data_IF_884370363255
#
_entry.id   IF_884370363255
#
_cell.length_a   1.000
_cell.length_b   1.000
_cell.length_c   1.000
_cell.angle_alpha   90.00
_cell.angle_beta   90.00
_cell.angle_gamma   90.00
#
_symmetry.space_group_name_H-M   'P 1'
#
loop_
_entity.id
_entity.type
_entity.pdbx_description
1 polymer ?
#
# COMPACT_ATOMS: atom_id res chain seq x y z
N UNK A 1 -13.99 2.87 -23.39
CA UNK A 1 -13.75 2.33 -21.92
C UNK A 1 -14.10 3.38 -21.45
N UNK A 2 -12.95 3.93 -20.57
CA UNK A 2 -12.82 4.82 -19.57
C UNK A 2 -12.95 6.19 -19.57
N UNK A 3 -12.90 6.83 -21.52
CA UNK A 3 -13.21 8.24 -21.98
C UNK A 3 -14.46 8.38 -21.99
N UNK A 4 -15.14 7.34 -22.27
CA UNK A 4 -17.03 7.13 -22.32
C UNK A 4 -17.35 7.01 -20.81
N UNK A 5 -16.81 5.96 -19.55
CA UNK A 5 -17.20 6.29 -18.74
C UNK A 5 -17.31 7.76 -18.08
N UNK A 6 -16.05 8.47 -18.60
CA UNK A 6 -16.26 9.67 -17.98
C UNK A 6 -17.12 10.97 -18.45
N UNK A 7 -17.26 10.58 -19.60
CA UNK A 7 -18.56 11.45 -20.45
C UNK A 7 -19.62 10.99 -20.33
N UNK A 8 -20.00 10.21 -19.56
CA UNK A 8 -21.62 10.32 -19.04
C UNK A 8 -21.38 10.99 -18.24
N UNK A 9 -23.01 11.71 -17.91
CA UNK A 9 -23.70 12.62 -17.08
C UNK A 9 -23.78 11.97 -15.83
N UNK A 10 -23.35 13.12 -14.39
CA UNK A 10 -23.21 12.29 -13.15
C UNK A 10 -22.06 12.98 -12.45
N UNK A 11 -22.11 12.86 -11.12
CA UNK A 11 -20.91 13.37 -10.23
C UNK A 11 -19.66 12.05 -10.16
N UNK A 12 -18.52 12.80 -10.57
CA UNK A 12 -17.58 11.74 -10.83
C UNK A 12 -16.07 12.56 -10.57
N UNK A 13 -15.15 11.61 -9.86
CA UNK A 13 -13.99 11.88 -9.43
C UNK A 13 -12.71 10.77 -10.05
N UNK A 14 -11.53 11.56 -10.98
CA UNK A 14 -10.72 10.52 -10.97
C UNK A 14 -10.13 10.39 -9.93
N UNK A 15 -10.10 9.12 -9.70
CA UNK A 15 -8.43 8.82 -8.00
C UNK A 15 -7.30 7.96 -8.57
N UNK A 16 -6.17 8.43 -8.32
CA UNK A 16 -4.70 7.91 -8.68
C UNK A 16 -4.12 7.89 -7.39
N UNK A 17 -3.96 6.47 -7.34
CA UNK A 17 -3.12 5.82 -6.27
C UNK A 17 -1.81 5.94 -6.63
N UNK A 18 -0.79 6.25 -6.11
CA UNK A 18 0.98 6.45 -6.08
C UNK A 18 1.53 7.40 -7.46
N UNK A 19 0.99 8.65 -7.75
CA UNK A 19 1.10 9.43 -8.68
C UNK A 19 2.08 9.48 -9.21
N UNK A 20 3.42 9.40 -8.31
CA UNK A 20 4.88 9.44 -8.19
C UNK A 20 5.64 8.21 -9.14
N UNK A 21 4.28 6.94 -8.93
CA UNK A 21 5.41 5.69 -9.79
C UNK A 21 4.61 5.94 -11.50
N UNK A 22 3.97 6.91 -11.74
CA UNK A 22 3.41 7.01 -12.79
C UNK A 22 4.73 7.18 -13.83
N UNK A 23 4.88 7.41 -15.41
CA UNK A 23 5.70 7.44 -16.06
C UNK A 23 4.72 9.13 -17.11
N UNK A 24 5.83 9.61 -17.32
CA UNK A 24 5.55 11.71 -17.72
C UNK A 24 4.30 11.12 -18.96
N UNK A 25 4.13 10.26 -19.85
CA UNK A 25 3.15 10.19 -20.55
C UNK A 25 1.79 9.72 -20.07
N UNK A 26 1.85 9.12 -18.97
CA UNK A 26 0.68 8.50 -18.49
C UNK A 26 -0.05 10.00 -17.90
N UNK A 27 0.85 10.37 -17.08
CA UNK A 27 0.80 11.62 -16.06
C UNK A 27 0.05 12.64 -17.26
N UNK A 28 0.62 12.53 -18.37
CA UNK A 28 0.39 14.05 -19.47
C UNK A 28 -1.38 13.76 -19.85
N UNK A 29 -1.41 11.96 -19.81
CA UNK A 29 -2.67 11.58 -20.01
C UNK A 29 -3.59 11.69 -19.34
N UNK A 30 -3.26 11.59 -17.77
CA UNK A 30 -4.49 12.26 -16.96
C UNK A 30 -4.58 14.10 -17.03
N UNK A 31 -3.87 14.91 -17.15
CA UNK A 31 -3.93 15.82 -17.03
C UNK A 31 -4.66 16.67 -18.53
N UNK A 32 -4.72 15.61 -19.44
CA UNK A 32 -5.70 16.03 -20.63
C UNK A 32 -6.91 15.49 -20.26
N UNK A 33 -7.58 14.52 -19.93
CA UNK A 33 -8.75 14.13 -19.28
C UNK A 33 -9.23 14.80 -18.67
N UNK A 34 -8.24 15.41 -17.45
CA UNK A 34 -9.06 16.43 -16.33
C UNK A 34 -9.42 17.22 -16.77
N UNK A 35 -8.47 18.00 -17.83
CA UNK A 35 -8.99 19.91 -18.48
C UNK A 35 -9.85 19.39 -19.65
N UNK A 36 -10.14 18.01 -20.05
CA UNK A 36 -11.38 18.07 -21.08
C UNK A 36 -13.00 17.52 -20.11
N UNK A 37 -12.76 17.08 -18.94
CA UNK A 37 -13.65 16.70 -18.14
C UNK A 37 -14.35 17.10 -17.03
N UNK A 38 -13.45 18.48 -17.03
CA UNK A 38 -13.22 18.91 -15.59
C UNK A 38 -13.60 18.43 -14.47
N UNK A 39 -13.43 17.18 -14.22
CA UNK A 39 -13.94 16.60 -12.97
C UNK A 39 -12.64 16.44 -12.05
N UNK A 40 -13.64 16.56 -10.81
CA UNK A 40 -12.30 16.18 -9.65
C UNK A 40 -11.20 15.53 -9.98
N UNK A 41 -10.29 15.72 -9.25
CA UNK A 41 -9.01 14.43 -9.38
C UNK A 41 -8.52 14.52 -8.08
N UNK A 42 -8.34 13.50 -7.53
CA UNK A 42 -7.67 13.31 -6.02
C UNK A 42 -6.34 11.96 -6.44
N UNK A 43 -5.26 12.41 -6.06
CA UNK A 43 -4.05 11.50 -6.19
C UNK A 43 -3.51 11.48 -5.04
N UNK A 44 -3.11 10.35 -4.43
CA UNK A 44 -2.15 9.95 -3.42
C UNK A 44 -0.41 10.28 -3.97
N UNK A 45 0.28 10.41 -2.87
CA UNK A 45 1.81 10.30 -3.52
C UNK A 45 2.44 10.28 -1.96
N UNK A 46 3.88 9.95 -2.23
CA UNK A 46 4.93 10.08 -0.98
C UNK A 46 5.32 11.53 -0.51
N UNK A 47 5.68 11.91 0.42
CA UNK A 47 6.24 12.74 1.06
C UNK A 47 7.35 13.51 0.06
N UNK A 48 7.47 13.00 -0.58
CA UNK A 48 8.22 13.76 -1.86
C UNK A 48 7.68 15.57 -2.48
N UNK A 49 8.51 16.30 -2.04
CA UNK A 49 7.50 17.42 -2.74
C UNK A 49 6.92 17.41 -3.78
N UNK A 50 6.20 17.63 -3.99
CA UNK A 50 5.45 17.72 -5.67
C UNK A 50 6.08 18.80 -5.87
N UNK A 51 6.88 19.73 -5.82
CA UNK A 51 8.01 20.46 -7.02
C UNK A 51 9.26 19.89 -7.43
N UNK A 52 9.62 18.72 -6.68
CA UNK A 52 10.09 17.35 -7.31
C UNK A 52 9.65 17.23 -8.91
N UNK A 53 8.74 16.80 -9.24
CA UNK A 53 7.74 16.60 -10.46
C UNK A 53 7.86 17.88 -11.00
N UNK A 54 7.60 18.69 -10.92
CA UNK A 54 7.84 20.41 -11.58
C UNK A 54 8.51 20.70 -12.94
N UNK A 55 9.46 19.94 -12.95
CA UNK A 55 9.81 19.98 -14.66
C UNK A 55 8.74 19.31 -15.64
N UNK A 56 7.99 18.07 -15.45
CA UNK A 56 6.80 17.54 -15.94
C UNK A 56 5.44 17.66 -15.75
N UNK A 57 5.15 17.97 -14.75
CA UNK A 57 3.78 18.53 -14.17
C UNK A 57 3.54 19.48 -14.11
N UNK A 58 3.18 20.91 -14.48
CA UNK A 58 2.92 21.85 -14.19
C UNK A 58 0.78 21.73 -14.61
N UNK A 59 0.15 20.83 -13.72
CA UNK A 59 -1.28 20.91 -13.59
C UNK A 59 -1.65 22.33 -13.82
N UNK A 60 -2.47 22.60 -14.92
CA UNK A 60 -3.11 23.84 -15.15
C UNK A 60 -3.54 24.21 -13.62
N UNK A 61 -4.10 23.71 -13.26
CA UNK A 61 -4.95 23.55 -12.02
C UNK A 61 -3.98 22.82 -10.85
N UNK A 62 -3.22 23.85 -10.12
CA UNK A 62 -2.28 23.27 -8.58
C UNK A 62 -3.41 22.93 -7.74
N UNK A 63 -3.19 21.98 -7.04
CA UNK A 63 -4.45 21.28 -6.02
C UNK A 63 -5.27 22.04 -5.15
N UNK A 64 -6.54 21.96 -5.03
CA UNK A 64 -7.39 23.02 -4.63
C UNK A 64 -7.59 22.96 -2.81
N UNK A 65 -6.72 21.34 -2.74
CA UNK A 65 -6.49 21.04 -0.68
C UNK A 65 -5.10 20.32 -1.01
N UNK A 66 -4.27 20.20 -0.22
CA UNK A 66 -3.51 18.91 0.31
C UNK A 66 -3.74 18.34 1.65
N UNK A 67 -3.80 17.18 1.54
CA UNK A 67 -3.87 16.63 3.21
C UNK A 67 -2.49 15.96 3.13
N UNK A 68 -1.92 16.57 3.98
CA UNK A 68 -0.78 15.69 4.34
C UNK A 68 -1.07 14.55 6.05
N UNK A 69 -0.94 13.43 5.74
CA UNK A 69 -1.52 12.32 6.70
C UNK A 69 -0.17 11.42 7.68
N UNK A 70 -0.46 12.27 8.60
CA UNK A 70 0.34 12.03 10.22
C UNK A 70 0.50 9.90 10.34
N UNK A 71 1.07 9.98 11.02
CA UNK A 71 0.87 8.53 11.54
C UNK A 71 -0.17 8.75 12.81
N UNK A 72 -0.96 7.38 13.09
CA UNK A 72 -1.97 7.60 14.46
C UNK A 72 -1.32 7.90 15.67
N UNK A 73 -2.03 9.36 15.96
CA UNK A 73 -1.54 9.68 17.80
C UNK A 73 -2.83 8.68 18.35
N UNK A 74 -2.51 8.39 20.03
CA UNK A 74 -2.86 7.16 20.98
C UNK A 74 -4.32 7.23 21.01
N UNK A 75 -5.03 8.25 20.68
CA UNK A 75 -6.85 8.40 20.71
C UNK A 75 -7.01 8.18 19.20
N UNK A 76 -6.42 7.95 18.24
CA UNK A 76 -6.66 7.15 16.90
C UNK A 76 -6.48 5.86 16.99
N UNK A 77 -5.45 5.41 17.59
CA UNK A 77 -5.08 4.21 17.74
C UNK A 77 -5.86 3.76 18.37
N UNK A 78 -6.10 4.07 19.50
CA UNK A 78 -6.99 3.52 20.74
C UNK A 78 -8.12 2.96 19.96
N UNK A 79 -9.22 3.89 18.81
CA UNK A 79 -10.32 3.97 18.61
C UNK A 79 -10.12 2.91 17.17
N UNK A 80 -9.30 2.72 16.95
CA UNK A 80 -8.40 1.77 15.92
C UNK A 80 -8.99 0.12 16.39
N UNK A 81 -8.36 0.18 17.47
CA UNK A 81 -8.42 -0.75 18.39
C UNK A 81 -9.99 -1.63 18.92
N UNK A 82 -10.45 -0.39 18.92
CA UNK A 82 -12.13 -0.51 19.51
C UNK A 82 -12.82 -1.08 18.63
N UNK A 83 -12.51 -0.27 17.19
CA UNK A 83 -13.14 -0.84 16.44
C UNK A 83 -12.76 -2.60 15.60
N UNK A 84 -11.31 -2.77 15.44
CA UNK A 84 -11.33 -3.49 15.33
C UNK A 84 -11.36 -4.75 16.20
N UNK A 85 -11.38 -4.77 17.34
CA UNK A 85 -11.37 -5.75 18.23
C UNK A 85 -13.00 -5.41 18.82
N UNK A 86 -14.13 -4.77 18.43
CA UNK A 86 -14.91 -4.68 18.90
C UNK A 86 -15.42 -4.27 20.75
N UNK A 87 -13.91 -3.70 20.86
CA UNK A 87 -14.31 -3.57 22.18
C UNK A 87 -13.38 -2.95 22.65
N UNK A 88 -13.37 -1.59 23.52
CA UNK A 88 -12.21 -0.54 23.68
C UNK A 88 -10.69 -1.22 24.50
N UNK A 89 -9.85 -1.05 23.80
CA UNK A 89 -8.27 -1.81 24.93
C UNK A 89 -8.51 -0.99 26.12
N UNK A 90 -7.42 -1.56 26.74
CA UNK A 90 -7.03 -0.75 28.31
C UNK A 90 -5.87 0.34 27.95
N UNK A 91 -5.31 1.07 28.48
CA UNK A 91 -4.74 2.03 28.36
C UNK A 91 -3.22 1.14 27.97
N UNK A 92 -2.75 0.24 28.50
CA UNK A 92 -1.45 -0.59 28.39
C UNK A 92 -1.24 -1.19 27.52
N UNK A 93 -2.98 -1.91 26.66
CA UNK A 93 -2.44 -2.63 25.28
C UNK A 93 -2.72 -1.38 24.29
N UNK A 94 -3.69 -0.18 24.27
CA UNK A 94 -3.07 0.81 23.30
C UNK A 94 -1.95 1.76 23.16
N UNK A 95 -1.20 1.39 24.37
CA UNK A 95 0.70 1.84 24.31
C UNK A 95 1.10 1.38 23.59
N UNK A 96 1.04 0.04 24.48
CA UNK A 96 2.01 -1.37 23.68
C UNK A 96 2.04 -1.17 22.15
N UNK A 97 0.47 -1.08 21.33
CA UNK A 97 0.46 -1.03 19.80
C UNK A 97 1.00 0.04 19.48
N UNK A 98 0.57 1.62 20.27
CA UNK A 98 1.46 2.73 19.19
C UNK A 98 2.80 2.49 19.33
N UNK A 99 3.64 2.04 20.70
CA UNK A 99 4.72 1.78 20.64
C UNK A 99 5.23 1.08 19.49
N UNK A 100 5.05 -0.06 19.40
CA UNK A 100 5.03 -1.34 18.29
C UNK A 100 4.90 -0.79 16.62
N UNK A 101 4.11 0.06 16.88
CA UNK A 101 3.44 0.10 15.08
C UNK A 101 3.82 1.84 15.12
N UNK A 102 4.02 2.35 15.79
CA UNK A 102 4.21 3.85 15.67
C UNK A 102 3.45 4.68 14.75
N UNK A 103 2.08 4.40 15.11
CA UNK A 103 0.76 4.93 14.72
C UNK A 103 0.40 4.36 13.48
N UNK A 104 1.63 3.49 12.55
CA UNK A 104 1.18 2.60 10.87
C UNK A 104 -0.38 2.04 11.23
N UNK A 105 -1.83 2.46 10.74
CA UNK A 105 -3.18 1.46 10.61
C UNK A 105 -2.51 0.23 10.37
N UNK A 106 -1.71 0.12 9.50
CA UNK A 106 -2.01 -1.40 8.95
C UNK A 106 -1.02 -2.49 9.90
N UNK A 107 -0.33 -1.52 10.85
CA UNK A 107 0.17 -2.66 11.99
C UNK A 107 -0.35 -2.43 13.11
N UNK A 108 -1.44 -1.14 13.23
CA UNK A 108 -2.29 -1.26 14.74
C UNK A 108 -3.44 -2.46 14.21
N UNK A 109 -3.64 -2.58 13.31
CA UNK A 109 -4.75 -3.84 12.64
C UNK A 109 -4.19 -5.17 13.26
N UNK A 110 -3.27 -5.23 12.33
CA UNK A 110 -2.36 -6.35 12.39
C UNK A 110 -1.76 -7.45 13.88
N UNK A 111 -1.43 -6.13 14.33
CA UNK A 111 -0.56 -6.92 15.92
C UNK A 111 -2.30 -7.12 16.60
N UNK A 112 -3.24 -6.33 16.16
CA UNK A 112 -4.48 -6.59 17.37
C UNK A 112 -5.06 -7.66 16.74
N UNK A 113 -5.31 -8.24 15.52
CA UNK A 113 -5.76 -9.70 15.06
C UNK A 113 -4.62 -10.85 15.41
N UNK A 114 -3.25 -10.32 15.07
CA UNK A 114 -2.35 -11.23 15.68
C UNK A 114 -2.50 -11.90 17.06
N UNK A 115 -2.70 -10.62 17.93
CA UNK A 115 -2.31 -10.52 19.45
C UNK A 115 -4.23 -11.53 19.61
N UNK A 116 -5.26 -11.40 19.40
CA UNK A 116 -6.42 -11.96 19.43
C UNK A 116 -5.89 -13.25 18.86
N UNK A 117 -5.43 -13.66 17.65
CA UNK A 117 -5.55 -15.09 17.16
C UNK A 117 -4.47 -15.69 17.91
N UNK A 118 -3.49 -15.53 18.83
CA UNK A 118 -2.34 -15.90 19.37
C UNK A 118 -3.13 -16.44 21.10
N UNK A 119 -3.92 -15.78 21.24
CA UNK A 119 -4.95 -15.51 22.82
C UNK A 119 -3.45 -14.79 23.52
N UNK A 120 -3.67 -13.98 23.06
CA UNK A 120 -2.56 -12.62 24.01
C UNK A 120 -3.54 -11.71 24.15
N UNK A 121 -4.41 -12.05 24.01
CA UNK A 121 -5.64 -10.91 24.60
C UNK A 121 -6.63 -11.37 25.27
N UNK A 122 -6.97 -10.78 26.85
CA UNK A 122 -8.11 -11.11 27.17
C UNK A 122 -8.90 -9.87 27.39
N UNK A 123 -10.24 -10.56 27.35
CA UNK A 123 -11.37 -9.59 27.50
C UNK A 123 -11.88 -9.62 29.35
N UNK A 124 -11.76 -8.00 29.94
CA UNK A 124 -11.59 -8.14 30.83
C UNK A 124 -12.63 -6.79 31.35
N UNK A 125 -14.04 -6.90 32.09
CA UNK A 125 -14.40 -5.70 32.46
C UNK A 125 -14.99 -4.76 31.09
N UNK A 126 -14.95 -5.94 30.35
CA UNK A 126 -15.67 -4.98 28.92
C UNK A 126 -14.25 -4.27 28.01
N UNK A 127 -13.42 -4.65 28.38
CA UNK A 127 -11.76 -4.21 27.54
C UNK A 127 -10.91 -4.84 27.65
N UNK A 128 -10.21 -4.93 26.69
CA UNK A 128 -9.25 -5.42 26.01
C UNK A 128 -7.79 -5.33 26.71
N UNK A 129 -7.32 -6.39 27.47
CA UNK A 129 -5.95 -6.52 28.63
C UNK A 129 -4.86 -7.46 27.64
N UNK A 130 -3.71 -7.14 28.45
CA UNK A 130 -2.60 -8.08 27.38
C UNK A 130 -2.73 -9.34 28.37
N UNK A 131 -2.84 -10.49 27.70
CA UNK A 131 -2.75 -11.65 28.89
C UNK A 131 -1.37 -11.96 29.78
N UNK A 132 -0.14 -11.32 28.84
CA UNK A 132 1.08 -11.38 29.05
C UNK A 132 1.86 -10.08 28.92
N UNK A 133 3.07 -10.23 28.74
CA UNK A 133 4.13 -8.85 28.33
C UNK A 133 4.69 -8.26 27.21
N UNK A 134 4.06 -9.32 26.26
CA UNK A 134 4.27 -8.99 25.01
C UNK A 134 2.96 -9.08 23.33
N UNK A 135 3.50 -8.54 22.46
CA UNK A 135 2.64 -8.75 21.97
C UNK A 135 3.48 -9.16 20.26
N UNK A 136 4.56 -9.20 20.19
CA UNK A 136 5.17 -10.41 19.60
C UNK A 136 4.72 -11.47 19.65
N UNK A 137 4.65 -11.97 18.65
CA UNK A 137 4.03 -13.61 17.91
C UNK A 137 4.34 -14.20 16.41
N UNK A 138 4.23 -15.11 16.03
CA UNK A 138 4.84 -15.52 14.99
C UNK A 138 3.88 -15.26 13.66
N UNK A 139 2.68 -15.20 14.24
CA UNK A 139 1.68 -14.36 12.91
C UNK A 139 2.20 -13.17 12.25
N UNK A 140 3.19 -12.01 13.35
CA UNK A 140 3.14 -10.91 12.64
C UNK A 140 4.83 -11.07 11.98
N UNK A 141 5.35 -12.19 11.94
CA UNK A 141 6.54 -12.64 11.43
C UNK A 141 6.75 -12.23 9.77
N UNK A 142 5.27 -12.75 9.46
CA UNK A 142 4.96 -12.32 7.74
C UNK A 142 4.73 -10.92 7.10
N UNK A 143 4.24 -10.46 8.39
CA UNK A 143 3.97 -8.66 8.01
C UNK A 143 5.09 -8.13 8.46
N UNK A 144 6.21 -8.43 8.86
CA UNK A 144 7.63 -7.71 8.97
C UNK A 144 8.15 -7.97 8.02
N UNK A 145 8.40 -9.37 7.40
CA UNK A 145 9.00 -9.84 6.62
C UNK A 145 8.91 -9.21 5.07
N UNK A 146 7.37 -8.90 5.02
CA UNK A 146 6.72 -8.26 4.31
C UNK A 146 7.06 -6.40 3.94
N UNK A 147 7.28 -6.13 4.97
CA UNK A 147 7.81 -4.71 5.12
C UNK A 147 9.58 -4.67 5.04
N UNK A 148 9.90 -5.80 5.26
CA UNK A 148 11.44 -5.70 5.02
C UNK A 148 11.76 -6.08 3.64
N UNK A 149 10.68 -6.54 3.05
CA UNK A 149 10.85 -7.20 2.31
C UNK A 149 11.16 -5.69 0.63
N UNK A 150 12.33 -6.17 -0.29
CA UNK A 150 13.06 -5.45 -1.32
C UNK A 150 14.28 -4.22 -0.21
N UNK A 151 14.40 -5.00 0.58
CA UNK A 151 16.16 -3.91 1.27
C UNK A 151 17.23 -4.67 0.75
N UNK A 152 18.16 -3.69 0.75
CA UNK A 152 19.07 -3.86 -0.13
C UNK A 152 19.94 -4.75 0.95
N UNK A 153 21.28 -5.01 0.80
CA UNK A 153 22.22 -6.43 2.54
C UNK A 153 22.15 -5.26 3.51
N UNK A 154 22.60 -3.76 2.37
CA UNK A 154 23.64 -2.64 3.57
C UNK A 154 22.39 -2.32 4.39
N UNK A 155 21.19 -1.88 3.88
CA UNK A 155 20.04 -1.37 4.16
C UNK A 155 19.18 -2.30 5.54
N UNK A 156 19.35 -3.90 5.44
CA UNK A 156 19.08 -4.79 6.30
C UNK A 156 19.67 -4.42 7.63
N UNK A 157 21.42 -4.63 6.96
CA UNK A 157 22.46 -4.06 8.18
C UNK A 157 22.05 -2.55 8.98
N UNK A 158 22.11 -2.13 8.48
CA UNK A 158 21.78 -0.69 9.06
C UNK A 158 20.43 -0.89 10.13
N UNK A 159 19.33 -0.62 9.34
CA UNK A 159 17.95 -1.70 10.59
C UNK A 159 18.65 -2.50 11.39
N UNK A 160 19.07 -3.22 11.35
CA UNK A 160 18.99 -4.36 12.47
C UNK A 160 20.24 -3.70 13.18
N UNK A 161 21.68 -2.80 13.09
CA UNK A 161 22.05 -1.66 13.66
C UNK A 161 21.13 -1.02 14.61
N UNK A 162 20.47 -0.15 13.93
CA UNK A 162 19.35 0.57 13.90
C UNK A 162 18.45 0.13 15.63
N UNK A 163 17.81 -1.25 15.15
CA UNK A 163 17.06 -1.79 15.90
C UNK A 163 17.84 -2.57 17.57
N UNK A 164 19.05 -2.78 17.17
CA UNK A 164 19.83 -3.10 18.40
C UNK A 164 20.66 -1.95 18.92
N UNK A 165 20.65 -0.93 18.45
CA UNK A 165 20.84 0.70 19.51
C UNK A 165 19.64 1.15 20.03
N UNK A 166 18.38 0.70 19.61
CA UNK A 166 17.08 1.62 19.70
C UNK A 166 17.15 2.93 19.39
N UNK A 167 16.03 3.87 19.41
CA UNK A 167 15.74 5.18 18.97
C UNK A 167 16.34 5.71 19.47
N UNK A 168 17.35 7.18 18.91
CA UNK A 168 18.22 7.41 19.26
C UNK A 168 18.01 8.87 18.99
N UNK A 169 18.74 10.21 19.02
CA UNK A 169 19.06 10.86 18.07
C UNK A 169 19.69 11.35 16.66
N UNK A 170 19.41 11.99 15.96
CA UNK A 170 20.06 11.47 14.83
C UNK A 170 21.78 11.54 14.45
N UNK A 171 22.32 12.94 15.61
CA UNK A 171 23.87 12.59 15.30
C UNK A 171 24.60 11.47 15.60
N UNK A 172 24.48 11.00 16.87
CA UNK A 172 25.08 10.04 16.71
C UNK A 172 24.78 8.69 15.92
N UNK A 173 23.56 8.64 15.46
CA UNK A 173 23.31 7.65 14.29
C UNK A 173 24.05 7.39 13.41
N UNK A 174 24.25 9.00 12.76
CA UNK A 174 25.08 9.18 11.49
C UNK A 174 26.62 8.68 11.96
N UNK A 175 26.83 8.05 12.99
CA UNK A 175 28.54 7.82 13.27
C UNK A 175 28.58 6.04 13.02
N UNK A 176 27.20 5.76 12.62
CA UNK A 176 27.22 3.88 12.99
C UNK A 176 26.60 3.71 11.54
N UNK A 177 25.89 3.91 10.74
CA UNK A 177 25.16 4.12 9.85
C UNK A 177 25.26 5.19 8.47
N UNK A 178 25.66 4.68 7.44
CA UNK A 178 25.71 5.77 6.30
C UNK A 178 24.34 7.25 6.28
N UNK A 179 24.60 8.27 6.00
CA UNK A 179 23.84 9.03 5.69
C UNK A 179 22.95 8.90 4.23
N UNK A 180 23.40 8.00 3.38
CA UNK A 180 22.69 7.33 2.30
C UNK A 180 22.08 6.24 2.45
N UNK A 181 22.42 5.51 3.17
CA UNK A 181 21.33 4.78 3.73
C UNK A 181 20.43 5.14 4.73
N UNK A 182 20.42 5.67 5.43
CA UNK A 182 19.22 6.38 6.23
C UNK A 182 18.13 7.14 5.40
N UNK A 183 18.60 7.60 4.76
CA UNK A 183 18.01 8.78 3.60
C UNK A 183 17.08 7.23 2.41
N UNK A 184 17.43 6.66 2.50
CA UNK A 184 17.19 5.32 1.60
C UNK A 184 16.33 4.56 2.36
N UNK A 185 16.47 4.30 3.36
CA UNK A 185 15.37 3.90 4.72
C UNK A 185 14.26 4.55 5.13
N UNK A 186 14.52 6.21 5.00
CA UNK A 186 13.57 7.08 5.57
C UNK A 186 12.43 7.51 4.19
N UNK A 187 13.01 7.62 2.87
CA UNK A 187 12.40 8.09 1.74
C UNK A 187 11.62 6.54 1.01
N UNK A 188 11.16 5.72 1.83
CA UNK A 188 10.97 4.01 1.16
C UNK A 188 9.12 4.42 0.93
N UNK A 189 8.95 4.14 -0.39
CA UNK A 189 7.77 4.31 -0.68
C UNK A 189 7.72 2.81 -0.10
N UNK A 190 6.19 2.74 -0.21
CA UNK A 190 5.81 1.44 0.83
C UNK A 190 5.01 0.87 -0.16
N UNK A 191 5.82 0.15 -1.15
CA UNK A 191 5.28 -0.57 -2.63
C UNK A 191 3.87 -1.76 -2.21
N UNK A 192 2.85 -1.32 -3.29
CA UNK A 192 2.09 -2.63 -3.18
C UNK A 192 2.71 -4.03 -2.90
N UNK A 193 2.18 -5.02 -2.51
CA UNK A 193 2.52 -6.33 -2.61
C UNK A 193 1.76 -6.97 -4.35
N UNK A 194 2.74 -7.36 -5.01
CA UNK A 194 2.67 -7.75 -6.34
C UNK A 194 1.51 -8.70 -6.20
N UNK A 195 0.17 -8.65 -6.84
CA UNK A 195 -0.87 -9.14 -7.17
C UNK A 195 -0.53 -10.69 -7.19
N UNK A 196 -0.68 -11.60 -6.52
CA UNK A 196 -0.17 -12.83 -6.89
C UNK A 196 -1.15 -13.49 -8.66
N UNK A 197 -0.16 -13.19 -9.22
CA UNK A 197 -0.64 -13.78 -10.48
C UNK A 197 -1.46 -15.12 -10.66
N UNK A 198 -2.86 -15.34 -10.59
CA UNK A 198 -2.90 -16.50 -10.62
C UNK A 198 -3.02 -16.96 -12.18
N UNK A 199 -1.75 -17.71 -12.68
CA UNK A 199 -1.50 -18.68 -14.14
C UNK A 199 -3.07 -19.34 -13.83
N UNK A 200 -3.94 -18.78 -14.99
CA UNK A 200 -4.95 -19.46 -15.78
C UNK A 200 -4.30 -20.47 -16.37
N UNK A 201 -3.90 -21.86 -16.22
CA UNK A 201 -3.38 -22.53 -17.34
C UNK A 201 -4.65 -22.99 -18.07
N UNK A 202 -4.89 -22.13 -19.23
CA UNK A 202 -5.53 -22.44 -20.54
C UNK A 202 -4.83 -24.19 -20.70
N UNK A 203 -5.84 -24.73 -21.04
CA UNK A 203 -5.85 -26.19 -21.32
C UNK A 203 -6.64 -25.92 -22.41
N UNK A 204 -6.58 -25.82 -23.72
CA UNK A 204 -6.91 -25.77 -24.96
C UNK A 204 -6.29 -27.89 -24.97
N UNK A 205 -6.99 -28.26 -24.94
CA UNK A 205 -6.92 -30.07 -25.65
C UNK A 205 -7.91 -29.73 -26.65
N UNK A 206 -7.33 -30.13 -28.22
CA UNK A 206 -7.67 -29.53 -29.55
C UNK A 206 -8.76 -31.15 -29.40
N UNK A 207 -9.49 -30.96 -30.08
CA UNK A 207 -10.72 -31.62 -30.67
C UNK A 207 -10.44 -31.65 -32.48
N UNK A 208 -10.33 -33.03 -33.03
CA UNK A 208 -9.83 -33.06 -34.15
C UNK A 208 -11.29 -33.29 -34.95
N UNK A 209 -11.42 -32.88 -36.13
CA UNK A 209 -12.73 -32.54 -37.39
C UNK A 209 -12.21 -33.47 -38.13
N UNK A 210 -12.64 -34.74 -38.34
CA UNK A 210 -12.49 -35.78 -39.64
C UNK A 210 -12.94 -35.32 -41.38
N UNK A 211 -12.34 -35.41 -42.19
CA UNK A 211 -12.19 -34.92 -43.73
C UNK A 211 -13.21 -36.08 -44.12
N UNK A 212 -14.19 -35.80 -44.42
CA UNK A 212 -15.27 -36.43 -45.55
C UNK A 212 -15.27 -35.52 -47.09
N UNK A 213 -14.93 -36.76 -47.75
CA UNK A 213 -15.36 -36.50 -49.42
C UNK A 213 -16.29 -36.35 -50.17
N UNK A 214 -16.50 -35.71 -50.88
CA UNK A 214 -17.21 -35.81 -52.20
C UNK A 214 -16.95 -34.84 -53.44
N UNK A 215 -16.91 -35.46 -54.71
CA UNK A 215 -17.50 -34.84 -55.69
C UNK A 215 -18.26 -33.70 -55.97
N UNK A 216 -18.14 -32.83 -56.66
CA UNK A 216 -18.25 -32.69 -57.91
C UNK A 216 -18.37 -31.19 -58.52
N UNK A 217 -17.93 -31.54 -60.08
CA UNK A 217 -18.35 -30.73 -61.49
C UNK A 217 -18.91 -29.60 -61.31
N UNK A 218 -18.11 -28.46 -62.43
CA UNK A 218 -18.64 -27.73 -63.30
C UNK A 218 -19.52 -27.10 -63.14
N UNK A 219 -19.14 -25.65 -64.24
CA UNK A 219 -19.69 -24.92 -65.02
C UNK A 219 -19.61 -23.07 -64.18
N UNK A 220 -18.94 -22.61 -64.70
CA UNK A 220 -18.82 -21.96 -66.12
C UNK A 220 -19.81 -20.21 -66.30
N UNK A 221 -19.27 -19.08 -66.29
CA UNK A 221 -20.04 -17.83 -66.43
C UNK A 221 -20.42 -17.26 -65.86
N UNK A 222 -20.22 -15.86 -65.25
CA UNK A 222 -20.57 -15.04 -66.41
C UNK A 222 -20.38 -13.71 -65.04
#
# INVERSE_FOLDING_TARGET
MLAEQLAQRGARAIVVDDIDELDKESVAVIDIVQRRTERPLVVTMDDAPLYSMASVFTPARWPETTMRLSPLDYDQVNKLLAQTLGSPPDVDLTTAVLMKSGGNPRLVVRIAQSAELSEQLVLLDGQWSMSGHTLSNEYLQSTVQELLHGLSADERTALHTLSVVGARPLGPLMQIVEADILDSLEMRPKRPCPAQQRSSSSTEVGRSIPHASNKSSAKLRR
#
